data_IF_455836136517
#
_entry.id   IF_455836136517
#
_cell.length_a   1.000
_cell.length_b   1.000
_cell.length_c   1.000
_cell.angle_alpha   90.00
_cell.angle_beta   90.00
_cell.angle_gamma   90.00
#
_symmetry.space_group_name_H-M   'P 1'
#
loop_
_entity.id
_entity.type
_entity.pdbx_description
1 polymer ?
#
# COMPACT_ATOMS: atom_id res chain seq x y z
N UNK A 1 48.63 -24.56 -26.08
CA UNK A 1 48.40 -26.16 -25.22
C UNK A 1 49.03 -26.43 -24.10
N UNK A 2 48.07 -26.62 -23.00
CA UNK A 2 46.96 -27.01 -23.11
C UNK A 2 46.13 -27.06 -22.44
N UNK A 3 44.69 -26.64 -22.76
CA UNK A 3 43.52 -26.91 -22.01
C UNK A 3 42.81 -28.56 -20.96
N UNK A 4 42.79 -27.86 -19.70
CA UNK A 4 41.73 -28.92 -19.03
C UNK A 4 40.37 -28.57 -18.55
N UNK A 5 39.75 -29.25 -19.46
CA UNK A 5 38.44 -28.92 -19.04
C UNK A 5 37.67 -30.06 -17.85
N UNK A 6 37.59 -30.05 -17.12
CA UNK A 6 36.41 -31.02 -16.28
C UNK A 6 35.00 -30.28 -16.10
N UNK A 7 34.12 -30.64 -16.29
CA UNK A 7 33.01 -30.18 -16.15
C UNK A 7 31.74 -31.12 -15.01
N UNK A 8 31.25 -30.45 -14.40
CA UNK A 8 29.85 -30.67 -14.00
C UNK A 8 29.66 -30.65 -12.09
N UNK A 9 28.64 -29.95 -11.93
CA UNK A 9 27.71 -30.22 -10.54
C UNK A 9 28.59 -29.50 -9.62
N UNK A 10 28.28 -28.35 -9.36
CA UNK A 10 27.00 -27.69 -8.68
C UNK A 10 26.88 -26.51 -8.67
N UNK A 11 24.99 -26.56 -8.78
CA UNK A 11 24.41 -25.26 -8.98
C UNK A 11 24.59 -24.61 -7.05
N UNK A 12 24.95 -23.68 -7.81
CA UNK A 12 24.70 -22.67 -6.11
C UNK A 12 23.84 -21.01 -6.00
N UNK A 13 22.89 -21.64 -6.61
CA UNK A 13 21.76 -20.51 -7.52
C UNK A 13 21.71 -20.23 -5.46
N UNK A 14 22.41 -18.66 -5.28
CA UNK A 14 21.80 -17.84 -3.68
C UNK A 14 21.51 -16.87 -4.84
N UNK A 15 20.31 -17.17 -4.99
CA UNK A 15 19.41 -15.43 -5.15
C UNK A 15 19.92 -15.26 -3.57
N UNK A 16 20.97 -13.68 -4.09
CA UNK A 16 20.22 -12.87 -3.17
C UNK A 16 19.11 -11.80 -3.23
N UNK A 17 17.61 -12.34 -2.90
CA UNK A 17 16.54 -11.88 -2.49
C UNK A 17 16.48 -10.49 -2.23
N UNK A 18 16.05 -9.25 -3.20
CA UNK A 18 16.24 -8.13 -2.60
C UNK A 18 14.95 -8.01 -1.96
N UNK A 19 14.77 -8.16 -0.35
CA UNK A 19 13.60 -8.30 0.46
C UNK A 19 12.89 -6.42 -0.04
N UNK A 20 12.02 -6.62 -0.97
CA UNK A 20 11.59 -4.83 -1.17
C UNK A 20 10.37 -5.00 -0.15
N UNK A 21 10.81 -4.64 0.99
CA UNK A 21 10.49 -3.52 2.35
C UNK A 21 9.45 -2.94 1.90
N UNK A 22 8.21 -3.75 1.02
CA UNK A 22 7.04 -2.20 0.83
C UNK A 22 6.37 -1.76 1.88
N UNK A 23 7.12 -1.10 2.60
CA UNK A 23 6.39 0.06 3.34
C UNK A 23 6.00 1.20 2.58
N UNK A 24 5.51 1.89 2.33
CA UNK A 24 5.34 3.80 2.05
C UNK A 24 6.07 3.93 3.01
N UNK A 25 6.71 5.26 2.33
CA UNK A 25 7.50 6.05 3.25
C UNK A 25 6.03 7.24 4.80
N UNK A 26 6.84 7.02 5.57
CA UNK A 26 5.72 7.65 6.48
C UNK A 26 5.18 8.76 5.79
N UNK A 27 6.44 9.62 5.32
CA UNK A 27 5.60 10.89 4.50
C UNK A 27 4.53 10.48 3.60
N UNK A 28 4.51 9.72 3.26
CA UNK A 28 3.69 9.23 2.16
C UNK A 28 2.18 9.21 2.97
N UNK A 29 2.26 8.56 3.73
CA UNK A 29 1.16 8.19 4.56
C UNK A 29 0.47 9.46 5.48
N UNK A 30 1.23 10.16 5.78
CA UNK A 30 1.18 11.84 6.38
C UNK A 30 0.20 12.42 5.23
N UNK A 31 0.71 12.47 3.85
CA UNK A 31 -0.55 13.25 2.79
C UNK A 31 -1.45 12.93 2.70
N UNK A 32 -1.39 11.23 2.52
CA UNK A 32 -2.86 10.49 2.10
C UNK A 32 -4.17 11.17 3.41
N UNK A 33 -3.62 10.65 4.75
CA UNK A 33 -4.29 11.14 5.57
C UNK A 33 -4.49 12.64 5.98
N UNK A 34 -3.95 13.59 5.54
CA UNK A 34 -4.41 15.23 5.43
C UNK A 34 -5.55 15.15 4.10
N UNK A 35 -5.05 14.36 3.54
CA UNK A 35 -6.24 14.66 2.18
C UNK A 35 -7.31 13.90 2.52
N UNK A 36 -7.24 12.81 3.01
CA UNK A 36 -8.65 12.47 3.73
C UNK A 36 -9.49 12.91 4.42
N UNK A 37 -8.98 13.50 5.45
CA UNK A 37 -9.90 14.23 6.55
C UNK A 37 -9.46 15.90 6.41
N UNK A 38 -8.90 16.45 5.72
CA UNK A 38 -8.83 17.82 5.66
C UNK A 38 -8.57 18.52 4.25
N UNK A 39 -9.20 17.89 3.29
CA UNK A 39 -8.59 18.25 1.61
C UNK A 39 -8.66 20.13 1.85
N UNK A 40 -8.12 20.61 0.90
CA UNK A 40 -8.06 22.02 0.52
C UNK A 40 -9.84 22.25 0.02
N UNK A 41 -9.86 23.36 -0.30
CA UNK A 41 -10.84 23.16 -1.23
C UNK A 41 -10.86 23.65 -2.70
N UNK A 42 -9.71 23.02 -3.17
CA UNK A 42 -9.23 22.78 -4.53
C UNK A 42 -9.57 21.38 -5.09
N UNK A 43 -8.86 20.89 -3.46
CA UNK A 43 -9.21 19.17 -4.08
C UNK A 43 -10.77 18.67 -3.91
N UNK A 44 -11.30 19.40 -3.05
CA UNK A 44 -13.16 19.30 -2.58
C UNK A 44 -13.30 19.32 -4.52
N UNK A 45 -13.53 20.77 -4.74
CA UNK A 45 -13.94 20.70 -5.92
C UNK A 45 -13.74 19.79 -7.15
N UNK A 46 -11.93 19.22 -7.48
CA UNK A 46 -11.60 17.85 -8.03
C UNK A 46 -12.77 17.16 -7.76
N UNK A 47 -12.65 16.56 -6.13
CA UNK A 47 -14.09 15.60 -6.42
C UNK A 47 -15.20 15.41 -6.74
N UNK A 48 -16.10 16.75 -6.46
CA UNK A 48 -17.39 17.37 -7.36
C UNK A 48 -17.29 16.95 -8.52
N UNK A 49 -16.03 17.05 -9.53
CA UNK A 49 -15.73 17.24 -10.87
C UNK A 49 -15.58 15.61 -11.24
N UNK A 50 -15.46 14.46 -10.44
CA UNK A 50 -15.51 13.28 -10.68
C UNK A 50 -14.52 12.82 -10.14
N UNK A 51 -13.59 13.47 -9.95
CA UNK A 51 -11.75 12.95 -9.20
C UNK A 51 -11.95 11.83 -8.26
N UNK A 52 -11.78 11.01 -8.56
CA UNK A 52 -11.35 9.67 -6.73
C UNK A 52 -9.98 9.70 -6.75
N UNK A 53 -9.48 9.69 -5.29
CA UNK A 53 -8.40 9.53 -4.73
C UNK A 53 -8.42 8.46 -4.40
N UNK A 54 -7.06 7.48 -4.69
CA UNK A 54 -6.61 6.21 -4.42
C UNK A 54 -6.08 6.39 -2.80
N UNK A 55 -6.21 5.48 -1.42
CA UNK A 55 -5.90 5.45 -0.41
C UNK A 55 -4.92 4.11 -0.52
N UNK A 56 -3.61 3.98 -0.37
CA UNK A 56 -2.87 2.55 -0.17
C UNK A 56 -2.55 2.37 1.08
N UNK A 57 -2.35 1.40 1.67
CA UNK A 57 -2.19 0.78 2.74
C UNK A 57 -2.58 2.16 4.42
N UNK A 58 -3.68 2.43 3.50
CA UNK A 58 -4.53 2.98 5.21
C UNK A 58 -4.52 2.14 6.33
N UNK A 59 -4.95 1.95 7.46
CA UNK A 59 -5.49 1.22 8.27
C UNK A 59 -6.89 1.17 8.57
N UNK A 60 -7.29 0.28 8.65
CA UNK A 60 -9.03 -0.15 8.18
C UNK A 60 -9.53 0.84 9.89
N UNK A 61 -9.24 1.09 11.04
CA UNK A 61 -9.40 2.16 11.52
C UNK A 61 -9.65 3.33 11.31
N UNK A 62 -8.60 4.08 9.78
CA UNK A 62 -8.95 4.89 9.71
C UNK A 62 -10.17 4.98 8.34
N UNK A 63 -10.19 3.87 7.34
CA UNK A 63 -11.23 3.54 6.46
C UNK A 63 -12.83 3.58 7.95
N UNK A 64 -12.55 3.32 9.04
CA UNK A 64 -13.86 3.46 9.38
C UNK A 64 -14.48 4.75 9.74
N UNK A 65 -13.30 5.46 10.46
CA UNK A 65 -13.61 7.18 10.51
C UNK A 65 -13.94 7.73 9.41
N UNK A 66 -13.61 7.63 7.79
CA UNK A 66 -13.59 7.97 6.42
C UNK A 66 -15.19 7.73 6.35
N UNK A 67 -15.58 6.58 6.66
CA UNK A 67 -17.15 5.91 6.16
C UNK A 67 -18.06 6.79 7.08
N UNK A 68 -17.81 7.17 8.52
CA UNK A 68 -18.38 7.81 9.46
C UNK A 68 -18.03 9.19 9.31
N UNK A 69 -17.20 9.95 8.97
CA UNK A 69 -16.87 11.40 9.09
C UNK A 69 -16.89 11.94 7.69
N UNK A 70 -16.68 11.05 6.71
CA UNK A 70 -16.58 11.47 5.11
C UNK A 70 -17.69 11.19 4.04
N UNK A 71 -19.31 10.80 4.87
CA UNK A 71 -20.05 10.08 4.27
C UNK A 71 -20.38 11.24 2.82
N UNK A 72 -20.46 12.89 2.99
CA UNK A 72 -20.58 13.32 1.62
C UNK A 72 -19.53 12.98 0.31
N UNK A 73 -18.35 12.48 0.58
CA UNK A 73 -17.25 12.57 -0.38
C UNK A 73 -16.61 11.04 -0.61
N UNK A 74 -17.14 9.91 0.30
CA UNK A 74 -17.04 8.85 0.29
C UNK A 74 -16.77 8.17 -0.94
N UNK A 75 -17.50 8.60 -1.90
CA UNK A 75 -17.98 8.05 -3.41
C UNK A 75 -16.62 8.66 -4.44
N UNK A 76 -15.66 9.66 -3.45
CA UNK A 76 -14.60 9.70 -4.53
C UNK A 76 -13.24 9.49 -3.63
N UNK A 77 -13.52 8.15 -3.31
CA UNK A 77 -12.89 7.59 -2.51
C UNK A 77 -12.58 6.14 -2.62
N UNK A 78 -10.90 5.56 -3.03
CA UNK A 78 -10.79 4.26 -3.06
C UNK A 78 -9.95 3.60 -1.89
N UNK A 79 -10.31 2.61 -1.34
CA UNK A 79 -9.26 2.14 -0.41
C UNK A 79 -8.79 1.12 -0.69
N UNK A 80 -7.34 0.91 -0.98
CA UNK A 80 -6.50 -0.34 -1.37
C UNK A 80 -5.69 -0.96 -0.15
N UNK A 81 -5.21 -2.34 -0.59
CA UNK A 81 -4.14 -2.69 1.03
C UNK A 81 -4.60 -2.38 1.67
N UNK A 82 -5.93 -2.43 2.30
CA UNK A 82 -6.17 -1.85 3.19
C UNK A 82 -5.81 -2.83 4.53
N UNK A 83 -4.80 -2.46 6.04
CA UNK A 83 -4.26 -2.93 6.82
C UNK A 83 -5.25 -3.25 7.85
N UNK A 84 -4.97 -4.21 8.33
CA UNK A 84 -5.84 -4.80 9.52
C UNK A 84 -5.07 -5.54 10.44
N UNK A 85 -5.46 -5.43 11.83
CA UNK A 85 -4.80 -6.00 12.68
C UNK A 85 -5.63 -7.39 13.04
N UNK A 86 -5.07 -8.94 12.97
CA UNK A 86 -5.66 -9.69 13.69
C UNK A 86 -5.88 -10.14 15.16
N UNK A 87 -6.44 -11.06 15.60
CA UNK A 87 -6.76 -11.07 16.95
C UNK A 87 -5.61 -11.39 17.65
N UNK A 88 -4.04 -11.78 17.10
CA UNK A 88 -2.58 -11.76 17.80
C UNK A 88 -2.25 -10.66 18.19
N UNK A 89 -2.68 -9.37 17.06
CA UNK A 89 -1.97 -8.53 16.91
C UNK A 89 -1.08 -7.79 15.79
N UNK A 90 -1.19 -9.30 14.89
CA UNK A 90 -0.45 -9.10 13.86
C UNK A 90 -1.17 -8.34 12.75
N UNK A 91 -0.03 -7.49 11.64
CA UNK A 91 -0.69 -6.30 10.74
C UNK A 91 -0.59 -7.05 9.33
N UNK A 92 -1.72 -7.50 8.83
CA UNK A 92 -2.09 -7.78 7.37
C UNK A 92 -2.63 -7.07 6.58
N UNK A 93 -2.33 -7.15 5.06
CA UNK A 93 -2.81 -6.12 4.45
C UNK A 93 -3.50 -6.99 3.22
N UNK A 94 -5.07 -6.22 3.40
CA UNK A 94 -6.03 -6.89 2.22
C UNK A 94 -5.84 -6.75 1.07
N UNK A 95 -4.49 -7.78 0.82
CA UNK A 95 -4.22 -7.49 -0.94
C UNK A 95 -3.48 -9.08 -1.58
N UNK A 96 -4.02 -9.87 -0.15
CA UNK A 96 -3.73 -11.30 -0.49
C UNK A 96 -4.72 -11.60 -1.69
N UNK A 97 -4.72 -11.58 -2.75
CA UNK A 97 -4.76 -12.50 -3.90
C UNK A 97 -3.99 -14.11 -3.80
N UNK A 98 -4.52 -15.35 -3.36
CA UNK A 98 -4.39 -16.29 -3.31
C UNK A 98 -4.60 -17.37 -4.56
#
# INVERSE_FOLDING_TARGET
MNIRSTTHHVICLTMLSVNALSGQPAAARDWQERLLFEPSKAQQQQERRGRVYIYDGVHETAVDRALDEQYGRIQSMMFVGVRHTAEDGEEYADSDCD
#
